data_IF_749256406512
#
_entry.id   IF_749256406512
#
_cell.length_a   1.000
_cell.length_b   1.000
_cell.length_c   1.000
_cell.angle_alpha   90.00
_cell.angle_beta   90.00
_cell.angle_gamma   90.00
#
_symmetry.space_group_name_H-M   'P 1'
#
loop_
_entity.id
_entity.type
_entity.pdbx_description
1 polymer ?
#
# COMPACT_ATOMS: atom_id res chain seq x y z
N UNK A 1 18.55 20.76 -7.30
CA UNK A 1 18.35 20.72 -5.61
C UNK A 1 18.86 19.31 -5.25
N UNK A 2 19.89 19.47 -4.28
CA UNK A 2 20.92 18.78 -3.43
C UNK A 2 19.71 17.51 -2.79
N UNK A 3 20.57 16.48 -2.06
CA UNK A 3 19.92 15.43 -1.48
C UNK A 3 19.66 15.59 -0.20
N UNK A 4 20.42 17.07 0.27
CA UNK A 4 20.07 17.19 1.67
C UNK A 4 18.79 18.25 1.93
N UNK A 5 18.84 19.37 0.63
CA UNK A 5 17.56 20.29 0.29
C UNK A 5 16.11 19.02 0.36
N UNK A 6 16.36 18.05 -0.53
CA UNK A 6 15.60 17.16 -0.69
C UNK A 6 15.25 16.23 0.26
N UNK A 7 15.96 15.82 1.59
CA UNK A 7 15.20 15.09 2.39
C UNK A 7 15.06 15.95 3.48
N UNK A 8 15.17 17.53 3.49
CA UNK A 8 14.43 18.24 4.58
C UNK A 8 13.30 18.81 4.07
N UNK A 9 13.04 18.15 3.10
CA UNK A 9 11.78 18.36 2.21
C UNK A 9 10.68 17.33 2.23
N UNK A 10 11.26 16.22 1.98
CA UNK A 10 10.53 14.74 2.24
C UNK A 10 10.05 15.31 4.19
N UNK A 11 10.92 15.22 4.88
CA UNK A 11 10.77 15.26 6.28
C UNK A 11 9.82 16.22 6.93
N UNK A 12 9.98 17.43 6.07
CA UNK A 12 8.90 18.62 6.11
C UNK A 12 7.59 18.07 5.75
N UNK A 13 7.18 17.23 4.58
CA UNK A 13 5.80 16.81 4.18
C UNK A 13 5.65 15.25 4.80
N UNK A 14 6.53 14.83 5.42
CA UNK A 14 6.18 13.50 5.51
C UNK A 14 6.43 12.24 4.46
N UNK A 15 7.02 12.81 3.54
CA UNK A 15 7.05 11.54 2.28
C UNK A 15 8.22 11.05 2.37
N UNK A 16 7.95 9.90 1.99
CA UNK A 16 9.49 8.53 1.15
C UNK A 16 9.83 8.86 -0.02
N UNK A 17 9.34 9.66 -0.96
CA UNK A 17 10.52 9.94 -2.29
C UNK A 17 9.94 11.40 -2.95
N UNK A 18 10.97 11.58 -4.14
CA UNK A 18 10.78 13.19 -4.77
C UNK A 18 10.48 12.29 -6.51
N UNK A 19 9.42 13.13 -6.97
CA UNK A 19 9.71 12.69 -8.35
C UNK A 19 9.95 14.27 -8.95
N UNK A 20 10.77 14.23 -9.89
CA UNK A 20 11.60 14.89 -10.67
C UNK A 20 10.72 14.96 -11.98
N UNK A 21 11.23 16.25 -12.28
CA UNK A 21 10.11 16.45 -13.61
C UNK A 21 10.88 17.61 -14.58
N UNK A 22 10.41 17.04 -15.84
CA UNK A 22 11.09 18.66 -16.68
C UNK A 22 10.32 20.07 -16.83
N UNK A 23 10.86 21.05 -17.43
CA UNK A 23 10.42 22.05 -17.57
C UNK A 23 8.60 22.08 -17.73
N UNK A 24 7.93 20.89 -18.33
CA UNK A 24 7.24 21.03 -19.33
C UNK A 24 6.51 20.43 -18.34
N UNK A 25 6.64 19.26 -17.00
CA UNK A 25 6.14 18.98 -15.90
C UNK A 25 6.15 17.00 -16.01
N UNK A 26 6.84 17.42 -17.29
CA UNK A 26 7.12 15.22 -17.68
C UNK A 26 8.08 14.47 -16.98
N UNK A 27 7.59 13.38 -15.83
CA UNK A 27 8.36 13.01 -15.24
C UNK A 27 9.74 12.32 -16.04
N UNK A 28 10.59 12.62 -15.60
CA UNK A 28 11.78 12.27 -15.79
C UNK A 28 12.45 11.45 -14.62
N UNK A 29 12.67 11.11 -13.73
CA UNK A 29 12.86 10.75 -12.46
C UNK A 29 12.44 10.60 -10.89
N UNK A 30 12.57 9.57 -10.23
CA UNK A 30 12.20 9.40 -8.87
C UNK A 30 13.52 9.27 -8.10
N UNK A 31 13.18 9.56 -7.19
CA UNK A 31 14.21 9.31 -5.56
C UNK A 31 13.19 9.19 -4.75
N UNK A 32 13.86 8.02 -4.37
CA UNK A 32 13.42 7.28 -3.30
C UNK A 32 14.05 7.40 -1.85
N UNK A 33 13.82 6.94 -0.68
CA UNK A 33 14.76 6.77 0.50
C UNK A 33 15.61 5.63 0.05
N UNK A 34 15.34 4.39 -0.66
CA UNK A 34 16.01 3.30 -0.99
C UNK A 34 17.15 3.84 -1.77
N UNK A 35 16.88 4.90 -2.88
CA UNK A 35 18.21 5.25 -3.64
C UNK A 35 19.24 6.12 -2.90
N UNK A 36 18.55 6.99 -1.43
CA UNK A 36 19.68 8.16 -0.71
C UNK A 36 20.14 6.62 -0.01
N UNK A 37 20.02 5.70 0.21
CA UNK A 37 20.40 4.80 1.50
C UNK A 37 21.75 3.86 0.18
N UNK A 38 21.53 3.42 -0.92
CA UNK A 38 22.32 2.85 -2.11
C UNK A 38 23.19 3.45 -2.69
N UNK A 39 22.52 4.63 -3.08
CA UNK A 39 22.90 5.43 -4.48
C UNK A 39 23.83 6.72 -3.38
N UNK A 40 23.50 7.63 -2.53
CA UNK A 40 24.33 8.39 -1.69
C UNK A 40 25.24 7.34 -0.76
N UNK A 41 24.86 7.26 0.49
CA UNK A 41 24.98 6.61 1.67
C UNK A 41 26.28 5.62 1.67
N UNK A 42 25.77 4.63 0.31
CA UNK A 42 26.14 3.09 0.55
C UNK A 42 27.68 3.96 -0.85
N UNK A 43 27.37 4.89 -0.93
CA UNK A 43 28.71 5.10 -1.65
C UNK A 43 29.86 6.32 -1.27
N UNK A 44 29.00 6.20 0.49
CA UNK A 44 30.15 7.41 1.13
C UNK A 44 29.45 8.98 0.46
N UNK A 45 28.99 9.05 -0.22
CA UNK A 45 28.49 10.36 -0.61
C UNK A 45 28.07 11.75 0.29
N UNK A 46 28.23 12.92 -0.36
CA UNK A 46 27.83 13.86 0.41
C UNK A 46 26.83 14.34 0.07
N UNK A 47 25.87 14.53 1.19
CA UNK A 47 24.35 14.61 0.53
C UNK A 47 24.16 16.43 0.08
N UNK A 48 25.27 17.28 0.33
CA UNK A 48 25.06 18.81 0.48
C UNK A 48 26.06 19.01 -1.23
N UNK A 49 26.29 18.52 -1.89
CA UNK A 49 26.76 18.32 -3.20
C UNK A 49 26.43 17.24 -4.29
N UNK A 50 26.15 16.00 -3.60
CA UNK A 50 25.44 15.79 -4.65
C UNK A 50 23.72 15.88 -5.01
N UNK A 51 23.11 16.24 -6.20
CA UNK A 51 22.39 15.91 -6.30
C UNK A 51 21.01 14.85 -7.06
N UNK A 52 19.64 15.54 -6.61
CA UNK A 52 18.67 14.15 -6.73
C UNK A 52 18.82 13.94 -8.53
N UNK A 53 19.32 14.68 -9.23
CA UNK A 53 19.47 13.90 -10.70
C UNK A 53 20.56 13.24 -10.93
N UNK A 54 21.67 12.70 -10.25
CA UNK A 54 22.74 11.82 -10.04
C UNK A 54 22.00 10.63 -9.65
N UNK A 55 21.43 10.82 -8.25
CA UNK A 55 20.88 9.26 -8.20
C UNK A 55 19.63 9.04 -8.14
N UNK A 56 18.85 9.51 -8.85
CA UNK A 56 17.16 9.03 -9.26
C UNK A 56 17.37 7.85 -10.73
N UNK A 57 16.35 7.15 -10.29
CA UNK A 57 15.98 6.67 -11.28
C UNK A 57 15.30 6.94 -12.12
N UNK A 58 15.59 6.44 -13.64
CA UNK A 58 15.22 6.94 -15.08
C UNK A 58 14.00 6.38 -15.63
N UNK A 59 14.37 5.07 -15.43
CA UNK A 59 13.79 4.07 -16.37
C UNK A 59 12.64 3.10 -15.07
N UNK A 60 11.09 4.55 -15.14
CA UNK A 60 10.27 4.47 -14.10
C UNK A 60 8.72 3.57 -14.29
N UNK A 61 8.93 2.73 -13.47
CA UNK A 61 6.93 2.34 -14.11
C UNK A 61 6.02 3.58 -13.61
N UNK A 62 5.18 4.05 -14.61
CA UNK A 62 4.38 4.70 -14.60
C UNK A 62 3.04 4.35 -14.97
N UNK A 63 2.01 4.94 -14.90
CA UNK A 63 0.75 4.09 -15.41
C UNK A 63 -0.05 5.69 -15.90
N UNK A 64 -0.78 5.65 -16.65
CA UNK A 64 -1.85 6.42 -17.10
C UNK A 64 -2.83 6.88 -16.06
N UNK A 65 -3.40 8.16 -16.31
CA UNK A 65 -4.68 8.15 -15.93
C UNK A 65 -5.70 7.56 -16.45
N UNK A 66 -5.47 6.83 -17.51
CA UNK A 66 -6.66 5.76 -18.07
C UNK A 66 -6.54 4.58 -18.08
N UNK A 67 -5.55 4.14 -16.78
CA UNK A 67 -5.31 2.60 -16.45
C UNK A 67 -6.04 2.03 -15.54
N UNK A 68 -6.14 0.98 -15.20
CA UNK A 68 -6.88 0.14 -14.37
C UNK A 68 -5.99 -0.01 -12.68
N UNK A 69 -6.33 0.76 -12.03
CA UNK A 69 -5.59 0.76 -10.75
C UNK A 69 -5.56 -0.63 -10.80
N UNK A 70 -5.99 -1.67 -10.70
CA UNK A 70 -6.18 -3.16 -10.19
C UNK A 70 -4.70 -3.80 -10.48
N UNK A 71 -4.66 -3.53 -12.03
CA UNK A 71 -3.64 -3.80 -12.37
C UNK A 71 -2.35 -3.90 -12.34
N UNK A 72 -2.32 -2.44 -11.94
CA UNK A 72 -0.97 -1.74 -11.53
C UNK A 72 -0.61 -2.32 -10.10
N UNK A 73 -1.71 -2.54 -9.58
CA UNK A 73 -1.50 -2.91 -7.81
C UNK A 73 -0.82 -4.48 -7.98
N UNK A 74 -1.50 -5.44 -9.12
CA UNK A 74 -0.47 -5.97 -8.81
C UNK A 74 0.44 -6.62 -8.90
N UNK A 75 1.00 -5.47 -10.28
CA UNK A 75 2.29 -5.28 -10.61
C UNK A 75 3.12 -4.59 -9.67
N UNK A 76 3.04 -3.73 -8.97
CA UNK A 76 3.59 -2.96 -8.06
C UNK A 76 3.74 -4.27 -6.57
N UNK A 77 2.80 -5.22 -6.37
CA UNK A 77 2.99 -6.58 -5.43
C UNK A 77 3.94 -7.42 -6.08
N UNK A 78 3.88 -7.40 -7.50
CA UNK A 78 4.97 -8.90 -8.14
C UNK A 78 6.26 -8.48 -8.11
N UNK A 79 6.36 -6.82 -8.73
CA UNK A 79 7.81 -6.31 -8.96
C UNK A 79 8.30 -5.36 -7.69
N UNK A 80 7.69 -5.60 -6.58
CA UNK A 80 8.06 -5.04 -5.27
C UNK A 80 8.52 -3.08 -5.39
N UNK A 81 7.98 -2.34 -6.04
CA UNK A 81 7.79 -1.33 -6.35
C UNK A 81 6.55 -0.60 -5.31
N UNK A 82 7.19 0.62 -4.77
CA UNK A 82 5.95 0.89 -3.64
C UNK A 82 5.16 2.71 -4.20
N UNK A 83 5.88 3.21 -5.05
CA UNK A 83 5.66 4.24 -5.73
C UNK A 83 5.46 4.08 -7.00
N UNK A 84 4.39 4.48 -7.92
CA UNK A 84 3.72 4.86 -9.38
C UNK A 84 3.60 6.09 -9.59
N UNK A 85 4.24 6.84 -10.49
CA UNK A 85 3.64 8.13 -10.86
C UNK A 85 2.69 8.15 -11.73
N UNK A 86 1.17 8.44 -11.82
CA UNK A 86 0.71 8.69 -12.37
C UNK A 86 0.67 10.09 -13.49
N UNK A 87 0.50 9.48 -15.46
CA UNK A 87 1.06 10.86 -15.94
C UNK A 87 0.00 11.04 -16.78
N UNK A 88 -0.60 11.99 -17.82
CA UNK A 88 -1.43 12.30 -18.60
C UNK A 88 -1.17 11.50 -20.04
N UNK A 89 -1.41 11.77 -20.99
CA UNK A 89 -0.94 11.26 -22.30
C UNK A 89 0.83 12.00 -22.88
N UNK A 90 1.08 12.83 -22.40
CA UNK A 90 2.33 13.92 -22.88
C UNK A 90 2.90 13.39 -21.72
N UNK A 91 2.59 12.93 -20.69
CA UNK A 91 3.68 12.13 -19.65
C UNK A 91 3.85 12.84 -18.53
N UNK A 92 2.92 14.01 -18.21
CA UNK A 92 2.66 15.10 -17.00
C UNK A 92 2.38 14.33 -15.93
N UNK A 93 2.91 14.56 -14.79
CA UNK A 93 2.84 14.04 -13.43
C UNK A 93 1.46 14.51 -13.20
N UNK A 94 0.48 13.89 -13.37
CA UNK A 94 -0.55 14.03 -12.47
C UNK A 94 -1.38 13.83 -11.36
N UNK A 95 -0.70 12.23 -10.67
CA UNK A 95 -0.58 11.88 -9.26
C UNK A 95 0.79 11.42 -8.75
N UNK A 96 0.70 10.84 -7.73
CA UNK A 96 1.58 9.51 -7.29
C UNK A 96 0.71 8.88 -6.53
N UNK A 97 0.79 7.40 -6.66
CA UNK A 97 -0.17 6.67 -6.33
C UNK A 97 1.31 5.52 -5.59
N UNK A 98 0.78 5.68 -3.94
CA UNK A 98 1.59 4.83 -3.31
C UNK A 98 0.99 3.34 -2.61
N UNK A 99 1.99 2.06 -2.57
CA UNK A 99 1.10 1.24 -1.50
C UNK A 99 0.52 1.60 -0.24
N UNK A 100 0.75 2.17 0.51
CA UNK A 100 0.27 2.82 1.60
C UNK A 100 -1.15 3.42 1.14
N UNK A 101 -0.98 4.19 -0.05
CA UNK A 101 -3.08 4.68 -0.17
C UNK A 101 -3.51 3.69 -1.05
N UNK A 102 -3.40 2.47 -1.56
CA UNK A 102 -3.90 0.98 -1.76
C UNK A 102 -4.70 0.77 -0.35
N UNK A 103 -4.06 0.78 1.06
CA UNK A 103 -4.46 -0.51 1.67
C UNK A 103 -5.32 0.88 2.17
N UNK A 104 -5.25 2.19 2.26
CA UNK A 104 -5.86 3.09 3.33
C UNK A 104 -7.45 3.00 2.44
N UNK A 105 -7.42 3.10 1.06
CA UNK A 105 -8.40 2.88 0.00
C UNK A 105 -9.78 1.66 0.08
N UNK A 106 -8.77 0.53 0.39
CA UNK A 106 -9.20 -1.18 0.62
C UNK A 106 -9.78 -1.32 1.54
N UNK A 107 -9.31 -0.90 2.62
CA UNK A 107 -9.21 -1.57 3.76
C UNK A 107 -11.02 -1.21 4.52
N UNK A 108 -11.43 -0.28 4.30
CA UNK A 108 -13.20 -0.15 4.66
C UNK A 108 -14.00 -1.39 3.85
N UNK A 109 -13.69 -1.70 2.65
CA UNK A 109 -14.21 -2.46 1.74
C UNK A 109 -13.95 -4.07 2.40
N UNK A 110 -12.49 -4.42 2.38
CA UNK A 110 -11.77 -5.49 3.20
C UNK A 110 -12.49 -5.95 4.06
N UNK A 111 -12.74 -4.92 5.07
CA UNK A 111 -13.13 -5.18 6.78
C UNK A 111 -14.48 -5.30 6.58
N UNK A 112 -15.48 -4.48 5.74
CA UNK A 112 -16.91 -5.03 5.58
C UNK A 112 -17.02 -6.36 5.21
N UNK A 113 -16.53 -6.91 3.94
CA UNK A 113 -16.34 -8.13 3.37
C UNK A 113 -15.91 -9.63 5.13
N UNK A 114 -14.84 -8.87 5.45
CA UNK A 114 -14.64 -9.97 6.64
C UNK A 114 -15.66 -10.19 7.52
N UNK A 115 -16.10 -8.96 7.82
CA UNK A 115 -16.84 -8.73 8.83
C UNK A 115 -18.23 -9.35 8.55
N UNK A 116 -18.31 -9.84 7.03
CA UNK A 116 -19.79 -10.56 6.51
C UNK A 116 -19.40 -11.57 6.64
N UNK A 117 -18.41 -12.47 6.04
CA UNK A 117 -17.75 -13.92 6.20
C UNK A 117 -18.05 -14.07 7.61
N UNK A 118 -17.43 -13.28 8.25
CA UNK A 118 -17.91 -13.88 10.10
C UNK A 118 -18.77 -14.00 10.64
N UNK A 119 -19.84 -12.97 9.95
CA UNK A 119 -21.78 -13.03 10.10
C UNK A 119 -21.79 -14.17 9.74
N UNK A 120 -21.65 -14.49 8.51
CA UNK A 120 -22.56 -15.38 7.62
C UNK A 120 -21.81 -17.18 7.92
N UNK A 121 -20.36 -17.41 8.82
CA UNK A 121 -19.65 -18.53 9.38
C UNK A 121 -20.77 -18.88 10.78
N UNK A 122 -21.23 -17.77 11.47
CA UNK A 122 -21.68 -17.94 12.98
C UNK A 122 -23.08 -18.40 12.84
N UNK A 123 -23.74 -17.54 11.51
CA UNK A 123 -25.11 -17.23 11.24
C UNK A 123 -25.36 -19.39 11.00
N UNK A 124 -24.49 -19.28 10.10
CA UNK A 124 -24.62 -20.97 9.30
C UNK A 124 -24.70 -21.71 10.26
N UNK A 125 -23.95 -21.67 11.56
CA UNK A 125 -23.30 -23.02 12.88
C UNK A 125 -24.87 -22.97 13.80
N UNK A 126 -25.49 -21.76 13.47
CA UNK A 126 -26.51 -21.38 14.63
C UNK A 126 -27.38 -22.97 15.08
N UNK A 127 -27.43 -23.56 14.06
CA UNK A 127 -28.45 -24.87 13.80
C UNK A 127 -27.38 -26.07 15.04
N UNK A 128 -26.09 -26.33 14.76
CA UNK A 128 -25.11 -26.73 15.15
C UNK A 128 -24.52 -26.50 16.82
N UNK A 129 -25.10 -25.33 17.21
CA UNK A 129 -25.30 -24.38 18.68
C UNK A 129 -26.15 -24.55 18.84
N UNK A 130 -27.39 -24.92 18.67
CA UNK A 130 -28.91 -24.73 19.10
C UNK A 130 -28.95 -26.19 18.88
N UNK A 131 -28.84 -27.28 18.77
CA UNK A 131 -28.71 -28.58 18.92
C UNK A 131 -28.07 -29.12 19.91
N UNK A 132 -26.71 -28.74 20.14
CA UNK A 132 -25.55 -28.87 21.21
C UNK A 132 -26.38 -28.09 22.20
N UNK A 133 -27.01 -27.03 22.61
CA UNK A 133 -27.61 -27.21 23.83
C UNK A 133 -28.49 -27.53 24.26
N UNK A 134 -29.79 -27.82 22.99
CA UNK A 134 -30.95 -28.94 23.24
C UNK A 134 -30.21 -30.55 23.74
N UNK A 135 -29.14 -30.56 23.49
CA UNK A 135 -28.76 -32.03 23.34
C UNK A 135 -28.61 -32.29 25.47
N UNK A 136 -27.84 -31.17 25.55
CA UNK A 136 -26.83 -30.57 26.74
C UNK A 136 -28.13 -30.59 27.69
N UNK A 137 -28.90 -29.69 27.44
CA UNK A 137 -29.90 -29.63 28.34
C UNK A 137 -30.83 -30.84 28.97
N UNK A 138 -31.14 -31.60 27.92
CA UNK A 138 -31.72 -32.91 28.01
C UNK A 138 -30.74 -34.00 28.57
N UNK A 139 -29.39 -34.09 28.40
CA UNK A 139 -28.36 -34.54 29.33
C UNK A 139 -28.75 -34.51 30.89
N UNK A 140 -28.69 -33.20 31.21
CA UNK A 140 -28.51 -32.69 32.30
C UNK A 140 -30.18 -32.57 33.03
N UNK A 141 -31.50 -33.24 32.32
CA UNK A 141 -32.62 -33.52 33.00
C UNK A 141 -32.54 -34.95 33.05
N UNK A 142 -32.21 -35.79 32.41
CA UNK A 142 -32.01 -37.13 32.61
C UNK A 142 -31.18 -37.42 34.26
N UNK A 143 -29.91 -36.91 34.08
CA UNK A 143 -28.74 -36.83 35.20
C UNK A 143 -29.58 -36.66 36.41
N UNK A 144 -30.35 -35.63 36.51
CA UNK A 144 -31.35 -35.17 38.11
C UNK A 144 -32.43 -36.20 38.40
N UNK A 145 -32.76 -36.43 36.85
CA UNK A 145 -34.44 -37.70 37.26
C UNK A 145 -33.56 -39.30 37.57
N UNK A 146 -32.51 -39.61 37.31
CA UNK A 146 -31.61 -40.89 37.83
C UNK A 146 -30.98 -40.93 39.03
N UNK A 147 -31.16 -39.99 39.91
CA UNK A 147 -30.15 -39.57 41.22
C UNK A 147 -31.71 -39.47 41.96
#
# INVERSE_FOLDING_TARGET
MTVFDAVAAMKAKNYGCIVITDMAGRVEGIVTERDIMFKLVGQNGDPTTVTLAQIMTRDIRMARETDNVVDWLRIMSNERFRRLPVVDSEGRLQALLTQGDFVSYTWPDLLHQASGLAKATILGQLHYIVIAVLVFALALVALTTLT
#
